data_IF_255309765915
#
_entry.id   IF_255309765915
#
_cell.length_a   1.000
_cell.length_b   1.000
_cell.length_c   1.000
_cell.angle_alpha   90.00
_cell.angle_beta   90.00
_cell.angle_gamma   90.00
#
_symmetry.space_group_name_H-M   'P 1'
#
loop_
_entity.id
_entity.type
_entity.pdbx_description
1 polymer ?
#
# COMPACT_ATOMS: atom_id res chain seq x y z
N UNK A 1 1.69 -0.94 4.55
CA UNK A 1 2.66 -1.29 3.87
C UNK A 1 3.48 -2.27 5.05
N UNK A 2 3.85 -2.49 5.84
CA UNK A 2 4.48 -2.30 7.11
C UNK A 2 4.84 -3.34 7.17
N UNK A 3 3.93 -4.96 6.91
CA UNK A 3 4.16 -6.27 6.58
C UNK A 3 5.41 -6.56 5.78
N UNK A 4 4.93 -5.48 4.10
CA UNK A 4 5.90 -5.97 2.88
C UNK A 4 7.31 -5.07 3.56
N UNK A 5 7.32 -3.77 4.79
CA UNK A 5 8.50 -3.46 5.14
C UNK A 5 9.32 -4.58 6.16
N UNK A 6 8.16 -5.46 6.68
CA UNK A 6 9.24 -6.19 7.31
C UNK A 6 9.81 -7.66 6.92
N UNK A 7 9.75 -7.66 5.08
CA UNK A 7 10.15 -9.08 4.66
C UNK A 7 8.72 -9.89 4.46
N UNK A 8 7.98 -9.24 4.44
CA UNK A 8 6.64 -10.36 3.87
C UNK A 8 6.38 -10.16 2.45
N UNK A 9 6.52 -10.99 1.72
CA UNK A 9 6.13 -10.81 0.02
C UNK A 9 4.79 -9.88 -0.19
N UNK A 10 5.25 -8.86 -0.97
CA UNK A 10 3.71 -8.11 -0.78
C UNK A 10 2.28 -8.76 -1.65
N UNK A 11 2.16 -10.32 -2.30
CA UNK A 11 1.45 -10.68 -3.28
C UNK A 11 1.04 -11.06 -1.78
N UNK A 12 1.26 -12.49 -1.08
CA UNK A 12 0.95 -12.86 0.24
C UNK A 12 -0.02 -12.05 1.07
N UNK A 13 0.28 -10.98 1.30
CA UNK A 13 -0.53 -10.09 2.26
C UNK A 13 -0.91 -9.38 1.65
N UNK A 14 -1.39 -8.65 0.56
CA UNK A 14 -2.54 -8.62 -0.65
C UNK A 14 -3.84 -9.60 -0.51
N UNK A 15 -3.11 -10.85 -1.18
CA UNK A 15 -4.01 -11.82 -1.21
C UNK A 15 -4.69 -12.07 0.12
N UNK A 16 -3.81 -12.14 1.46
CA UNK A 16 -4.76 -12.69 2.61
C UNK A 16 -5.87 -11.21 3.31
N UNK A 17 -5.06 -9.91 2.49
CA UNK A 17 -6.25 -8.58 2.80
C UNK A 17 -7.45 -9.23 1.74
N UNK A 18 -7.49 -10.17 0.86
CA UNK A 18 -8.83 -10.29 -0.17
C UNK A 18 -8.52 -9.75 -0.98
N UNK A 19 -7.72 -8.73 -1.76
CA UNK A 19 -7.83 -8.15 -2.78
C UNK A 19 -7.25 -9.30 -3.89
N UNK A 20 -8.26 -9.73 -4.57
CA UNK A 20 -8.19 -10.68 -5.82
C UNK A 20 -7.82 -10.13 -7.30
N UNK A 21 -8.23 -8.94 -7.29
CA UNK A 21 -8.57 -8.24 -8.81
C UNK A 21 -7.28 -7.45 -8.82
N UNK A 22 -6.66 -7.52 -9.99
CA UNK A 22 -5.58 -6.61 -10.17
C UNK A 22 -5.62 -4.95 -9.86
N UNK A 23 -7.06 -4.62 -10.45
CA UNK A 23 -6.92 -2.79 -10.34
C UNK A 23 -7.38 -2.56 -8.76
N UNK A 24 -7.64 -3.38 -8.05
CA UNK A 24 -7.44 -2.88 -6.22
C UNK A 24 -6.03 -3.71 -5.83
N UNK A 25 -5.19 -4.04 -6.45
CA UNK A 25 -4.01 -4.04 -5.90
C UNK A 25 -3.04 -3.16 -6.44
N UNK A 26 -3.60 -2.78 -7.78
CA UNK A 26 -2.45 -1.31 -8.11
C UNK A 26 -2.62 -0.57 -6.85
N UNK A 27 -4.12 0.00 -6.92
CA UNK A 27 -3.94 1.05 -5.77
C UNK A 27 -3.11 1.14 -4.74
N UNK A 28 -3.28 0.09 -3.86
CA UNK A 28 -1.85 0.17 -2.90
C UNK A 28 -0.59 0.16 -3.08
N UNK A 29 0.08 -0.70 -4.13
CA UNK A 29 0.97 -0.82 -4.56
C UNK A 29 1.79 0.55 -5.32
N UNK A 30 0.88 1.30 -5.66
CA UNK A 30 1.03 2.52 -6.09
C UNK A 30 0.87 4.04 -5.82
N UNK A 31 0.29 3.60 -4.01
CA UNK A 31 -0.07 4.95 -3.34
C UNK A 31 1.48 5.74 -3.24
N UNK A 32 1.43 7.27 -3.02
CA UNK A 32 2.34 7.51 -2.67
C UNK A 32 1.89 8.51 -1.54
N UNK A 33 2.14 8.49 0.00
CA UNK A 33 2.19 9.22 0.94
C UNK A 33 2.99 10.76 1.37
N UNK A 34 1.94 11.67 0.20
CA UNK A 34 2.36 12.99 0.28
C UNK A 34 2.12 13.55 1.30
N UNK A 35 1.01 13.39 1.99
CA UNK A 35 0.05 13.73 3.25
C UNK A 35 1.08 14.69 3.93
N UNK A 36 2.38 14.07 4.42
CA UNK A 36 3.01 14.71 5.79
C UNK A 36 3.98 16.23 5.56
N UNK A 37 3.74 15.95 3.64
CA UNK A 37 4.52 17.11 3.20
C UNK A 37 3.65 18.01 3.09
N UNK A 38 2.32 18.11 2.80
CA UNK A 38 1.74 18.98 2.38
C UNK A 38 0.85 19.63 3.92
N UNK A 39 0.74 18.93 4.98
CA UNK A 39 0.25 19.22 6.22
C UNK A 39 0.66 20.62 6.58
N UNK A 40 2.27 20.68 6.62
CA UNK A 40 2.81 22.23 6.91
C UNK A 40 2.15 23.85 6.42
N UNK A 41 1.74 23.43 5.56
CA UNK A 41 1.42 24.48 4.48
C UNK A 41 -0.19 24.62 4.48
N UNK A 42 -0.92 23.69 5.65
CA UNK A 42 -2.17 24.17 5.75
C UNK A 42 -2.78 24.90 7.11
#
# INVERSE_FOLDING_TARGET
>A
MERTRGGEEPRKVLDELGLKRYCCRRMILSHAELIDEVLPFG
#
